data_IF_427902814918
#
_entry.id   IF_427902814918
#
_cell.length_a   1.000
_cell.length_b   1.000
_cell.length_c   1.000
_cell.angle_alpha   90.00
_cell.angle_beta   90.00
_cell.angle_gamma   90.00
#
_symmetry.space_group_name_H-M   'P 1'
#
loop_
_entity.id
_entity.type
_entity.pdbx_description
1 polymer ?
#
# COMPACT_ATOMS: atom_id res chain seq x y z
N UNK A 1 13.26 -9.46 -0.22
CA UNK A 1 13.04 -9.35 1.20
C UNK A 1 14.01 -8.63 1.55
N UNK A 2 15.82 -9.32 1.77
CA UNK A 2 16.96 -8.78 2.19
C UNK A 2 16.70 -7.49 1.45
N UNK A 3 17.30 -7.14 0.06
CA UNK A 3 17.00 -5.84 -0.20
C UNK A 3 15.75 -4.77 0.12
N UNK A 4 14.46 -5.18 0.80
CA UNK A 4 13.47 -4.11 0.28
C UNK A 4 13.99 -3.91 2.27
N UNK A 5 14.35 -4.72 3.00
CA UNK A 5 14.60 -4.16 4.15
C UNK A 5 15.76 -3.14 4.26
N UNK A 6 17.00 -4.00 3.42
CA UNK A 6 18.03 -2.57 3.08
C UNK A 6 18.13 -1.78 3.18
N UNK A 7 17.10 -1.47 2.29
CA UNK A 7 16.64 0.00 1.51
C UNK A 7 15.76 0.60 2.32
N UNK A 8 14.94 0.27 3.70
CA UNK A 8 14.24 0.70 3.91
C UNK A 8 15.19 1.04 5.27
N UNK A 9 15.89 0.32 6.07
CA UNK A 9 16.41 1.14 7.13
C UNK A 9 18.07 1.11 7.16
N UNK A 10 18.65 1.27 5.81
CA UNK A 10 19.79 1.51 5.75
C UNK A 10 20.12 2.94 4.52
N UNK A 11 19.47 2.70 3.71
CA UNK A 11 19.22 3.71 2.83
C UNK A 11 18.30 4.87 3.03
N UNK A 12 17.11 4.72 3.35
CA UNK A 12 16.03 5.84 4.19
C UNK A 12 16.11 5.59 5.66
N UNK A 13 16.92 5.20 6.18
CA UNK A 13 16.93 5.40 7.81
C UNK A 13 15.90 4.90 8.74
N UNK A 14 14.94 4.16 8.31
CA UNK A 14 13.71 4.27 9.05
C UNK A 14 14.28 2.79 10.06
N UNK A 15 13.78 3.92 11.47
CA UNK A 15 13.86 2.85 12.59
C UNK A 15 13.52 1.30 12.56
N UNK A 16 14.27 -0.07 12.94
CA UNK A 16 14.09 -1.15 12.35
C UNK A 16 12.64 -1.88 13.58
N UNK A 17 12.37 -0.73 14.34
CA UNK A 17 11.99 -0.99 15.32
C UNK A 17 10.29 -0.10 15.14
N UNK A 18 10.71 0.55 14.11
CA UNK A 18 9.06 0.71 13.68
C UNK A 18 8.14 0.14 12.46
N UNK A 19 8.97 -0.82 12.07
CA UNK A 19 8.82 -1.88 10.76
C UNK A 19 8.70 -3.27 11.07
N UNK A 20 7.15 -3.58 10.50
CA UNK A 20 6.34 -4.94 10.94
C UNK A 20 6.39 -5.51 9.67
N UNK A 21 6.85 -6.65 9.24
CA UNK A 21 6.60 -7.65 8.38
C UNK A 21 4.96 -8.70 7.99
N UNK A 22 4.76 -8.43 7.44
CA UNK A 22 3.81 -10.14 7.24
C UNK A 22 4.11 -11.13 6.77
N UNK A 23 3.40 -11.94 6.38
CA UNK A 23 3.82 -13.16 5.25
C UNK A 23 2.13 -13.82 5.23
N UNK A 24 2.11 -14.88 3.99
CA UNK A 24 1.06 -16.07 3.63
C UNK A 24 1.32 -16.48 4.90
N UNK A 25 -0.01 -17.03 5.51
CA UNK A 25 -0.18 -17.92 6.19
C UNK A 25 0.62 -19.20 6.17
N UNK A 26 0.64 -19.74 4.87
CA UNK A 26 1.53 -21.12 4.57
C UNK A 26 3.12 -20.85 4.32
N UNK A 27 3.22 -19.16 4.04
CA UNK A 27 4.85 -19.00 3.81
C UNK A 27 5.68 -19.55 5.11
N UNK A 28 6.44 -20.42 5.13
CA UNK A 28 7.38 -20.58 5.94
C UNK A 28 8.43 -20.56 5.51
N UNK A 29 9.05 -20.39 4.33
CA UNK A 29 10.11 -19.62 3.69
C UNK A 29 10.30 -18.47 3.94
N UNK A 30 9.32 -17.50 3.58
CA UNK A 30 9.20 -15.93 3.66
C UNK A 30 9.14 -15.72 5.02
N UNK A 31 9.14 -16.09 6.38
CA UNK A 31 8.75 -16.29 7.71
C UNK A 31 10.04 -16.76 8.07
N UNK A 32 10.73 -17.57 7.68
CA UNK A 32 11.74 -18.42 8.24
C UNK A 32 12.92 -16.81 7.31
N UNK A 33 12.97 -16.39 6.48
CA UNK A 33 13.95 -15.47 6.20
C UNK A 33 13.97 -14.22 7.15
N UNK A 34 12.63 -13.82 7.30
CA UNK A 34 12.35 -12.90 8.18
C UNK A 34 12.88 -12.73 9.05
N UNK A 35 12.99 -14.02 9.83
CA UNK A 35 13.25 -14.00 11.47
C UNK A 35 14.76 -14.69 11.45
N UNK A 36 15.25 -15.64 10.14
CA UNK A 36 16.61 -15.94 10.67
C UNK A 36 17.28 -15.48 9.83
N UNK A 37 17.16 -14.95 8.80
CA UNK A 37 18.27 -14.21 7.75
C UNK A 37 18.33 -12.61 8.08
N UNK A 38 17.50 -11.92 8.41
CA UNK A 38 17.13 -10.74 8.66
C UNK A 38 16.58 -10.24 10.07
N UNK A 39 16.50 -11.15 10.91
CA UNK A 39 17.00 -11.09 12.37
C UNK A 39 15.68 -10.32 13.65
N UNK A 40 14.58 -10.32 12.56
CA UNK A 40 12.83 -9.63 12.99
C UNK A 40 12.41 -10.88 13.82
N UNK A 41 12.12 -10.36 15.52
CA UNK A 41 11.45 -11.16 16.08
C UNK A 41 10.52 -11.86 15.84
N UNK A 42 10.04 -13.06 16.06
CA UNK A 42 9.11 -13.41 15.49
C UNK A 42 7.81 -13.08 16.06
N UNK A 43 7.12 -12.22 17.20
CA UNK A 43 6.31 -11.38 17.51
C UNK A 43 6.24 -10.31 17.18
N UNK A 44 7.00 -10.21 15.78
CA UNK A 44 6.65 -8.65 14.97
C UNK A 44 6.47 -9.32 13.52
N UNK A 45 6.73 -10.57 13.39
CA UNK A 45 6.22 -11.15 11.93
C UNK A 45 4.50 -11.38 12.10
N UNK A 46 3.96 -11.04 11.08
CA UNK A 46 2.21 -11.39 11.04
C UNK A 46 2.31 -12.46 10.19
N UNK A 47 0.82 -13.28 10.78
CA UNK A 47 0.74 -13.96 9.47
C UNK A 47 -0.89 -14.07 9.02
N UNK A 48 -1.10 -13.47 7.62
CA UNK A 48 -2.53 -13.01 6.85
C UNK A 48 -2.51 -14.43 5.92
N UNK A 49 -4.03 -14.46 5.89
CA UNK A 49 -4.81 -15.42 4.90
C UNK A 49 -4.42 -14.74 3.69
N UNK A 50 -5.03 -15.37 2.50
CA UNK A 50 -4.89 -15.03 1.24
C UNK A 50 -5.84 -14.12 0.61
N UNK A 51 -6.70 -13.39 1.58
CA UNK A 51 -7.03 -11.91 1.24
C UNK A 51 -5.94 -10.84 1.42
N UNK A 52 -5.00 -11.07 2.47
CA UNK A 52 -4.28 -10.10 2.37
C UNK A 52 -2.78 -10.47 2.05
N UNK A 53 -2.29 -11.19 2.30
CA UNK A 53 -0.74 -11.99 1.98
C UNK A 53 -1.04 -13.02 0.68
N UNK A 54 -1.68 -13.09 -0.48
CA UNK A 54 -1.72 -13.88 -1.33
C UNK A 54 -2.05 -12.91 -2.66
N UNK A 55 -1.27 -12.37 -3.66
CA UNK A 55 -1.52 -11.73 -4.64
C UNK A 55 -2.07 -12.79 -6.19
N UNK A 56 -3.35 -12.25 -5.99
CA UNK A 56 -3.51 -12.90 -8.27
C UNK A 56 -4.79 -12.10 -8.35
N UNK A 57 -4.99 -12.11 -9.68
CA UNK A 57 -6.00 -11.48 -10.20
C UNK A 57 -6.42 -12.13 -11.89
N UNK A 58 -7.84 -12.47 -11.28
CA UNK A 58 -8.07 -13.89 -12.01
C UNK A 58 -7.45 -14.42 -12.72
N UNK A 59 -7.18 -15.32 -14.29
CA UNK A 59 -6.44 -16.26 -14.28
C UNK A 59 -5.15 -15.55 -14.82
N UNK A 60 -4.02 -16.26 -14.72
CA UNK A 60 -2.46 -15.76 -14.74
C UNK A 60 -1.94 -15.59 -13.41
N UNK A 61 -0.69 -15.58 -13.65
CA UNK A 61 0.93 -14.92 -12.65
C UNK A 61 0.07 -14.76 -11.00
N UNK A 62 0.50 -15.81 -10.33
CA UNK A 62 0.24 -15.29 -8.57
C UNK A 62 0.92 -15.69 -7.92
N UNK A 63 0.92 -15.81 -6.19
CA UNK A 63 1.51 -16.12 -5.40
C UNK A 63 1.93 -15.74 -4.01
N UNK A 64 2.06 -15.74 -3.15
CA UNK A 64 1.98 -15.66 -2.00
C UNK A 64 2.60 -13.90 -1.37
N UNK A 65 2.63 -13.19 -0.78
CA UNK A 65 3.22 -11.97 -0.49
C UNK A 65 3.76 -11.92 0.19
N UNK A 66 4.71 -10.92 0.93
CA UNK A 66 5.42 -10.17 2.17
C UNK A 66 5.34 -9.07 1.79
N UNK A 67 4.17 -8.01 2.81
CA UNK A 67 4.20 -7.14 2.84
C UNK A 67 5.03 -6.45 4.26
N UNK A 68 5.54 -4.95 4.13
CA UNK A 68 6.21 -4.36 5.36
C UNK A 68 5.13 -3.49 5.62
N UNK A 69 5.08 -3.02 6.66
CA UNK A 69 4.21 -2.12 7.63
C UNK A 69 5.34 -1.07 8.78
N UNK A 70 4.55 -0.36 8.52
CA UNK A 70 4.96 0.82 9.04
C UNK A 70 4.56 1.51 10.45
N UNK A 71 4.84 1.27 11.92
CA UNK A 71 4.04 2.03 12.67
C UNK A 71 4.19 3.22 12.87
N UNK A 72 3.21 4.38 12.76
CA UNK A 72 2.60 5.60 12.67
C UNK A 72 2.84 5.76 14.13
N UNK A 73 2.55 5.16 15.56
CA UNK A 73 2.30 5.22 16.56
C UNK A 73 0.78 5.33 17.13
N UNK A 74 0.51 5.25 18.42
CA UNK A 74 -0.56 5.06 18.90
C UNK A 74 -1.65 6.00 18.57
N UNK A 75 -1.13 7.65 18.26
CA UNK A 75 -2.13 8.71 18.10
C UNK A 75 -3.06 8.76 16.68
N UNK A 76 -2.45 7.83 15.89
CA UNK A 76 -2.85 7.28 15.07
C UNK A 76 -3.76 6.07 14.54
N UNK A 77 -3.93 4.86 16.00
CA UNK A 77 -4.96 3.96 16.54
C UNK A 77 -5.81 4.10 16.55
N UNK A 78 -6.83 3.23 16.47
CA UNK A 78 -8.40 2.99 16.55
C UNK A 78 -8.21 3.36 18.45
N UNK A 79 -8.02 3.24 19.01
CA UNK A 79 -7.97 3.57 20.39
C UNK A 79 -8.67 2.25 21.22
N UNK A 80 -9.01 0.53 20.15
CA UNK A 80 -9.00 -0.09 20.92
C UNK A 80 -8.61 -1.40 21.35
N UNK A 81 -8.40 -1.99 22.30
CA UNK A 81 -7.43 -2.67 22.69
C UNK A 81 -7.03 -3.94 21.54
N UNK A 82 -5.78 -4.28 21.32
CA UNK A 82 -5.63 -5.11 20.49
C UNK A 82 -5.68 -4.28 18.71
N UNK A 83 -5.08 -3.19 18.82
CA UNK A 83 -4.76 -2.54 17.58
C UNK A 83 -3.30 -3.60 17.30
N UNK A 84 -3.18 -3.74 16.26
CA UNK A 84 -2.04 -4.32 15.95
C UNK A 84 -1.72 -4.36 14.29
N UNK A 85 -0.52 -4.60 13.42
CA UNK A 85 -0.44 -5.14 11.69
C UNK A 85 -2.32 -5.94 11.36
N UNK A 86 -3.00 -5.20 10.31
CA UNK A 86 -3.95 -5.61 9.84
C UNK A 86 -5.33 -5.10 10.32
N UNK A 87 -5.20 -4.05 11.84
CA UNK A 87 -5.93 -3.20 11.92
C UNK A 87 -6.41 -2.36 10.65
N UNK A 88 -7.40 -2.04 10.28
CA UNK A 88 -8.20 -1.09 9.34
C UNK A 88 -7.99 0.48 10.01
N UNK A 89 -6.90 0.54 10.97
CA UNK A 89 -6.94 2.13 11.30
C UNK A 89 -5.59 2.65 10.85
N UNK A 90 -5.65 3.99 10.77
CA UNK A 90 -4.14 4.50 10.21
C UNK A 90 -2.89 4.40 10.48
N UNK A 91 -2.85 3.49 11.70
CA UNK A 91 -1.21 3.27 12.87
C UNK A 91 -0.44 2.55 11.64
N UNK A 92 -0.46 1.47 11.36
CA UNK A 92 0.16 0.45 10.72
C UNK A 92 -0.33 0.67 9.06
N UNK A 93 0.48 1.36 8.46
CA UNK A 93 0.45 1.67 6.92
C UNK A 93 1.70 0.71 6.29
N UNK A 94 0.81 -0.14 5.35
CA UNK A 94 1.72 -0.97 4.28
C UNK A 94 2.34 -0.25 3.30
N UNK A 95 3.80 -0.18 3.20
CA UNK A 95 4.64 0.78 2.45
C UNK A 95 5.02 -0.09 1.12
N UNK A 96 5.64 -1.67 1.46
CA UNK A 96 5.69 -2.43 0.36
C UNK A 96 5.08 -3.36 0.53
N UNK A 97 5.13 -4.32 -0.55
CA UNK A 97 4.65 -5.52 -0.91
C UNK A 97 5.77 -6.16 -1.97
N UNK A 98 5.91 -7.35 -1.68
CA UNK A 98 7.16 -8.36 -2.15
C UNK A 98 5.79 -9.73 -2.35
N UNK A 99 6.11 -9.45 -3.85
CA UNK A 99 4.95 -10.50 -4.16
C UNK A 99 5.86 -11.94 -5.43
N UNK A 100 5.80 -13.07 -4.34
CA UNK A 100 6.47 -13.86 -4.55
C UNK A 100 5.70 -14.83 -6.11
N UNK A 101 5.83 -14.74 -7.03
CA UNK A 101 4.91 -15.32 -8.13
C UNK A 101 5.73 -16.86 -8.35
N UNK A 102 4.81 -17.44 -7.91
CA UNK A 102 4.98 -18.85 -7.94
C UNK A 102 3.96 -19.75 -8.59
N UNK A 103 2.90 -19.53 -9.37
CA UNK A 103 2.13 -20.63 -9.41
C UNK A 103 1.40 -19.33 -10.68
N UNK A 104 0.70 -20.42 -11.11
CA UNK A 104 -0.38 -19.77 -12.65
C UNK A 104 -1.60 -20.66 -12.14
N UNK A 105 -2.63 -19.34 -12.17
CA UNK A 105 -3.88 -19.71 -11.67
C UNK A 105 -4.63 -20.17 -13.02
N UNK A 106 -5.98 -20.96 -13.12
CA UNK A 106 -6.16 -20.57 -14.38
C UNK A 106 -7.80 -19.91 -14.42
N UNK A 107 -7.76 -19.44 -13.16
CA UNK A 107 -9.27 -18.79 -13.16
C UNK A 107 -10.52 -19.55 -12.56
N UNK A 108 -10.42 -20.60 -12.54
CA UNK A 108 -11.01 -21.72 -11.84
C UNK A 108 -10.94 -22.02 -10.19
N UNK A 109 -9.30 -21.95 -10.04
CA UNK A 109 -9.13 -21.80 -8.44
C UNK A 109 -8.46 -22.94 -8.60
N UNK A 110 -7.72 -23.63 -9.57
CA UNK A 110 -6.68 -24.57 -9.69
C UNK A 110 -4.99 -23.88 -9.87
N UNK A 111 -4.20 -24.20 -9.06
CA UNK A 111 -3.10 -23.54 -8.91
C UNK A 111 -1.73 -24.30 -10.05
N UNK A 112 -0.98 -24.26 -10.74
CA UNK A 112 -0.19 -25.23 -11.17
C UNK A 112 1.40 -24.02 -10.41
N UNK A 113 2.63 -25.34 -10.37
CA UNK A 113 3.50 -24.06 -10.06
C UNK A 113 4.04 -23.67 -11.59
N UNK A 114 4.71 -22.19 -11.44
CA UNK A 114 5.35 -21.92 -12.79
C UNK A 114 6.62 -22.69 -12.57
N UNK A 115 7.62 -23.26 -13.87
CA UNK A 115 8.39 -23.38 -14.06
C UNK A 115 9.82 -22.51 -13.77
N UNK A 116 9.31 -20.70 -14.16
CA UNK A 116 10.45 -19.71 -13.58
C UNK A 116 9.35 -19.13 -12.82
N UNK A 117 10.04 -19.09 -11.72
CA UNK A 117 9.28 -18.26 -10.73
C UNK A 117 10.06 -16.81 -10.29
N UNK A 118 8.99 -15.81 -10.69
CA UNK A 118 9.71 -14.54 -10.40
C UNK A 118 8.80 -13.56 -8.60
N UNK A 119 9.67 -12.97 -8.64
CA UNK A 119 9.58 -11.45 -7.93
C UNK A 119 8.97 -10.45 -8.30
N UNK A 120 7.66 -10.03 -8.01
CA UNK A 120 7.04 -8.72 -8.56
C UNK A 120 7.12 -7.62 -6.95
N UNK A 121 7.53 -6.18 -7.23
CA UNK A 121 7.21 -5.76 -5.93
C UNK A 121 6.85 -4.32 -6.34
N UNK A 122 5.65 -4.18 -5.30
CA UNK A 122 5.16 -2.82 -5.05
C UNK A 122 5.32 -2.08 -3.92
N UNK A 123 5.99 -0.53 -4.24
CA UNK A 123 6.18 0.46 -3.17
C UNK A 123 5.02 1.67 -2.95
N UNK A 124 4.40 1.84 -2.26
CA UNK A 124 3.43 3.07 -2.36
C UNK A 124 4.40 4.11 -1.96
N UNK A 125 4.76 5.04 -3.07
CA UNK A 125 5.29 5.89 -2.81
C UNK A 125 5.00 7.55 -2.16
N UNK A 126 3.68 7.48 -2.12
CA UNK A 126 2.71 8.79 -1.28
C UNK A 126 2.83 7.99 -0.18
N UNK A 127 2.77 6.84 0.46
CA UNK A 127 2.66 5.80 1.81
C UNK A 127 3.96 6.54 2.61
N UNK A 128 5.18 6.21 1.29
CA UNK A 128 6.36 6.23 2.00
C UNK A 128 6.70 7.90 2.42
N UNK A 129 6.24 8.40 1.43
CA UNK A 129 6.55 9.89 1.49
C UNK A 129 5.78 10.32 2.70
N UNK A 130 4.95 9.84 3.07
CA UNK A 130 4.11 10.27 4.31
C UNK A 130 4.91 9.93 5.37
N UNK A 131 5.69 9.00 5.47
CA UNK A 131 6.20 8.36 6.62
C UNK A 131 7.90 9.06 6.83
N UNK A 132 8.71 9.57 5.55
CA UNK A 132 9.63 10.46 5.48
C UNK A 132 9.68 11.68 5.69
N UNK A 133 8.46 12.56 5.35
CA UNK A 133 8.18 13.71 5.74
C UNK A 133 7.38 14.13 6.94
N UNK A 134 7.06 12.93 7.79
CA UNK A 134 6.68 12.55 8.91
C UNK A 134 5.25 13.52 9.01
N UNK A 135 4.15 13.73 7.61
CA UNK A 135 2.93 14.18 8.04
C UNK A 135 1.71 12.90 8.40
N UNK A 136 0.80 13.70 8.56
CA UNK A 136 -0.14 13.17 9.13
C UNK A 136 -0.75 12.59 7.89
N UNK A 137 -1.27 12.73 6.88
CA UNK A 137 -2.18 12.54 5.68
C UNK A 137 -1.26 12.08 4.40
N UNK A 138 -1.24 11.38 3.37
CA UNK A 138 -1.22 11.64 1.98
C UNK A 138 -1.26 12.87 1.30
N UNK A 139 -2.68 13.29 1.87
CA UNK A 139 -3.16 14.58 1.55
C UNK A 139 -1.69 15.73 1.45
N UNK A 140 -0.88 15.58 2.70
CA UNK A 140 -0.17 16.65 3.16
C UNK A 140 0.96 16.40 2.66
N UNK A 141 1.52 15.38 2.26
CA UNK A 141 2.63 15.08 1.04
C UNK A 141 3.00 15.99 0.03
N UNK A 142 4.41 16.34 -0.39
CA UNK A 142 4.43 17.46 -0.93
C UNK A 142 4.11 17.98 -1.90
N UNK A 143 3.97 16.95 -2.82
CA UNK A 143 3.46 16.80 -4.45
C UNK A 143 1.74 16.51 -4.58
N UNK A 144 1.46 16.15 -3.26
CA UNK A 144 -0.37 15.80 -3.27
C UNK A 144 -0.38 17.20 -2.76
N UNK A 145 0.09 17.84 -2.12
CA UNK A 145 -0.54 18.66 -1.11
C UNK A 145 -0.61 19.93 -2.20
N UNK A 146 0.11 20.20 -3.10
CA UNK A 146 0.65 21.28 -4.16
C UNK A 146 -1.04 21.26 -5.09
N UNK A 147 -1.66 20.13 -5.06
CA UNK A 147 -2.65 19.55 -6.00
C UNK A 147 -3.84 20.52 -4.65
N UNK A 148 -3.91 19.68 -3.89
CA UNK A 148 -4.89 20.01 -2.68
C UNK A 148 -5.29 21.84 -2.40
N UNK A 149 -3.96 22.18 -1.78
CA UNK A 149 -3.94 23.95 -2.17
C UNK A 149 -4.41 24.52 -3.14
N UNK A 150 -4.17 23.92 -4.56
CA UNK A 150 -4.74 24.68 -5.21
C UNK A 150 -6.09 24.45 -5.64
N UNK A 151 -6.95 23.58 -5.32
CA UNK A 151 -8.22 22.92 -5.13
C UNK A 151 -8.52 24.50 -4.36
N UNK A 152 -8.53 23.95 -2.77
CA UNK A 152 -8.55 24.97 -1.86
C UNK A 152 -9.10 26.50 -2.51
N UNK A 153 -7.71 26.60 -3.19
CA UNK A 153 -7.76 28.42 -4.20
C UNK A 153 -8.86 28.66 -4.82
N UNK A 154 -9.04 27.80 -5.99
CA UNK A 154 -10.47 27.22 -6.63
C UNK A 154 -11.54 27.65 -6.02
N UNK A 155 -11.50 26.94 -5.03
CA UNK A 155 -13.17 26.88 -4.55
C UNK A 155 -13.40 27.70 -3.58
N UNK A 156 -12.10 28.66 -2.74
CA UNK A 156 -12.69 29.50 -1.76
C UNK A 156 -12.50 29.09 -0.34
N UNK A 157 -12.14 27.71 0.02
CA UNK A 157 -12.09 26.98 1.02
C UNK A 157 -10.94 26.86 1.38
N UNK A 158 -10.51 26.42 2.85
CA UNK A 158 -9.37 26.57 3.76
C UNK A 158 -9.49 24.74 3.66
N UNK A 159 -8.47 24.25 3.70
CA UNK A 159 -8.19 23.00 4.38
C UNK A 159 -8.25 22.63 5.92
N UNK A 160 -8.81 21.81 6.31
CA UNK A 160 -8.62 21.40 8.03
C UNK A 160 -9.73 22.18 8.84
N UNK A 161 -10.90 23.16 8.31
CA UNK A 161 -11.45 24.09 8.78
C UNK A 161 -12.96 23.34 9.24
N UNK A 162 -13.31 22.78 7.97
CA UNK A 162 -14.68 21.57 8.50
C UNK A 162 -14.60 20.12 7.15
N UNK A 163 -14.95 19.05 8.23
CA UNK A 163 -14.64 17.63 7.87
C UNK A 163 -15.26 17.41 6.76
N UNK A 164 -16.31 17.98 6.38
CA UNK A 164 -17.45 17.64 4.74
C UNK A 164 -16.49 18.33 4.17
N UNK A 165 -16.30 19.22 3.96
CA UNK A 165 -15.16 19.81 2.47
C UNK A 165 -13.88 19.30 2.55
N UNK A 166 -13.32 19.20 3.69
CA UNK A 166 -11.94 18.25 3.52
C UNK A 166 -12.31 16.85 2.87
N UNK A 167 -13.26 16.36 3.11
CA UNK A 167 -13.61 14.96 2.37
C UNK A 167 -13.43 15.69 0.93
N UNK A 168 -14.49 16.57 0.37
CA UNK A 168 -14.32 16.48 -0.98
C UNK A 168 -13.09 17.04 -1.40
N UNK A 169 -12.52 17.73 -0.87
CA UNK A 169 -11.15 18.25 -1.83
C UNK A 169 -10.40 17.16 -1.48
N UNK A 170 -10.08 15.92 -0.73
CA UNK A 170 -9.47 14.93 -0.83
C UNK A 170 -9.79 14.26 -1.65
N UNK A 171 -11.25 14.24 -2.17
CA UNK A 171 -12.09 13.00 -3.40
C UNK A 171 -11.07 14.13 -4.60
N UNK A 172 -11.55 15.22 -4.44
CA UNK A 172 -11.24 16.11 -5.84
C UNK A 172 -9.39 15.73 -6.05
N UNK A 173 -8.85 16.10 -5.07
CA UNK A 173 -7.34 16.15 -5.19
C UNK A 173 -6.75 14.36 -5.94
N UNK A 174 -7.60 13.38 -5.28
CA UNK A 174 -7.34 12.08 -5.76
C UNK A 174 -7.77 11.99 -7.06
N UNK A 175 -8.66 12.38 -7.29
CA UNK A 175 -9.30 11.82 -9.15
C UNK A 175 -8.64 12.88 -9.84
N UNK A 176 -8.65 14.24 -9.79
CA UNK A 176 -7.93 14.99 -10.89
C UNK A 176 -6.37 14.58 -11.07
N UNK A 177 -5.82 13.80 -10.36
CA UNK A 177 -4.98 13.54 -10.90
C UNK A 177 -5.05 11.77 -11.58
N UNK A 178 -6.07 10.98 -10.97
CA UNK A 178 -6.00 10.09 -11.89
C UNK A 178 -6.39 10.25 -13.20
N UNK A 179 -7.32 10.88 -13.23
CA UNK A 179 -8.40 11.63 -14.63
C UNK A 179 -7.10 12.02 -15.39
N UNK A 180 -6.07 13.13 -15.24
CA UNK A 180 -5.33 13.40 -15.97
C UNK A 180 -4.33 12.37 -16.51
N UNK A 181 -3.80 11.05 -15.58
CA UNK A 181 -3.59 10.27 -16.06
C UNK A 181 -4.15 9.74 -17.32
N UNK A 182 -5.29 9.30 -17.13
CA UNK A 182 -6.41 8.66 -18.00
C UNK A 182 -6.56 9.39 -19.17
N UNK A 183 -6.61 10.45 -19.00
CA UNK A 183 -6.70 11.47 -20.04
C UNK A 183 -5.65 11.34 -20.92
N UNK A 184 -4.50 11.54 -20.67
CA UNK A 184 -3.28 11.50 -20.73
C UNK A 184 -3.07 10.21 -21.81
N UNK A 185 -3.12 9.09 -21.24
CA UNK A 185 -3.45 7.39 -22.03
C UNK A 185 -4.57 7.63 -23.09
N UNK A 186 -4.96 8.63 -23.46
CA UNK A 186 -5.62 8.76 -25.01
C UNK A 186 -6.66 7.78 -24.21
N UNK A 187 -7.88 7.71 -23.04
CA UNK A 187 -8.96 7.57 -22.73
C UNK A 187 -10.19 8.78 -22.68
N UNK A 188 -11.16 8.05 -23.39
CA UNK A 188 -12.10 9.85 -23.56
C UNK A 188 -13.36 9.15 -22.47
N UNK A 189 -14.06 10.00 -22.17
CA UNK A 189 -15.75 9.62 -21.24
C UNK A 189 -16.49 8.67 -22.65
N UNK A 190 -16.88 7.81 -21.67
CA UNK A 190 -18.12 6.70 -22.61
C UNK A 190 -18.85 5.64 -22.35
N UNK A 191 -19.63 5.26 -22.47
CA UNK A 191 -20.69 4.17 -21.48
C UNK A 191 -20.01 3.05 -21.16
N UNK A 192 -18.90 2.76 -21.36
CA UNK A 192 -18.44 1.27 -21.31
C UNK A 192 -16.87 1.12 -21.23
N UNK A 193 -16.38 -0.14 -20.45
CA UNK A 193 -15.08 0.04 -20.37
C UNK A 193 -14.28 0.91 -19.76
N UNK A 194 -13.07 1.39 -20.04
CA UNK A 194 -12.29 2.58 -18.84
C UNK A 194 -12.57 3.60 -19.37
N UNK A 195 -13.40 3.92 -20.37
CA UNK A 195 -14.11 5.27 -20.44
C UNK A 195 -15.44 5.42 -19.83
N UNK A 196 -16.13 4.67 -19.07
CA UNK A 196 -17.19 4.86 -18.20
C UNK A 196 -16.63 5.27 -17.02
N UNK A 197 -15.36 4.12 -16.30
CA UNK A 197 -14.93 4.69 -14.71
C UNK A 197 -14.28 6.40 -15.53
N UNK A 198 -13.74 6.62 -16.14
CA UNK A 198 -13.04 8.37 -16.37
C UNK A 198 -14.62 9.52 -16.38
N UNK A 199 -15.67 8.47 -17.02
CA UNK A 199 -16.62 9.49 -17.07
C UNK A 199 -17.74 9.42 -15.27
N UNK A 200 -17.21 8.53 -14.39
CA UNK A 200 -18.15 8.04 -13.15
C UNK A 200 -17.10 9.68 -12.37
#
# INVERSE_FOLDING_TARGET
IAWSWEFLTKVLEIPEDRLYPSVYLEDDEAFDIWNKEIGVAKDRIFRFGKEDNFWEHGAGPCGPCSEIYYDRGEKYGCGKPGCTVGCECDRYIEIWNNVFTQFENDGEGHYTELENKNIDTGMGLERLATVMQDVDSIFDVDTIKAIRDKICEFAGVSYGEEYKTDVSIRVITDHIRSVTFMVSDGITPSNEGRGYVLRR
#
